data_IF_571714907761
#
_entry.id   IF_571714907761
#
_cell.length_a   1.000
_cell.length_b   1.000
_cell.length_c   1.000
_cell.angle_alpha   90.00
_cell.angle_beta   90.00
_cell.angle_gamma   90.00
#
_symmetry.space_group_name_H-M   'P 1'
#
loop_
_entity.id
_entity.type
_entity.pdbx_description
1 polymer ?
#
# COMPACT_ATOMS: atom_id res chain seq x y z
N UNK A 1 2.87 27.21 -13.42
CA UNK A 1 1.61 26.11 -13.39
C UNK A 1 2.15 24.78 -11.71
N UNK A 2 2.79 25.23 -11.17
CA UNK A 2 3.86 24.41 -10.31
C UNK A 2 2.41 24.05 -8.85
N UNK A 3 1.38 25.13 -8.69
CA UNK A 3 0.45 24.96 -7.66
C UNK A 3 -0.60 23.94 -7.96
N UNK A 4 -0.99 23.62 -9.14
CA UNK A 4 -1.95 22.62 -10.21
C UNK A 4 -1.19 21.12 -9.51
N UNK A 5 -0.02 21.14 -10.16
CA UNK A 5 0.81 19.25 -9.73
C UNK A 5 0.97 19.75 -8.37
N UNK A 6 1.09 20.34 -7.78
CA UNK A 6 1.51 20.18 -6.01
C UNK A 6 0.08 19.57 -5.26
N UNK A 7 -1.14 20.19 -6.20
CA UNK A 7 -2.05 19.90 -5.51
C UNK A 7 -3.11 18.17 -5.36
N UNK A 8 -2.50 18.30 -6.97
CA UNK A 8 -2.64 16.70 -7.32
C UNK A 8 -1.59 15.84 -6.92
N UNK A 9 -0.39 16.35 -6.32
CA UNK A 9 0.58 15.28 -5.72
C UNK A 9 -0.25 14.91 -4.15
N UNK A 10 -0.66 16.01 -3.81
CA UNK A 10 -1.42 16.09 -2.05
C UNK A 10 -2.56 15.22 -2.32
N UNK A 11 -3.51 15.15 -3.57
CA UNK A 11 -4.83 14.43 -3.85
C UNK A 11 -3.99 13.03 -3.68
N UNK A 12 -3.46 12.90 -4.56
CA UNK A 12 -2.70 11.34 -4.91
C UNK A 12 -2.13 10.55 -3.28
N UNK A 13 -1.53 11.25 -2.73
CA UNK A 13 -0.75 11.14 -1.27
C UNK A 13 -2.25 10.79 -0.45
N UNK A 14 -3.36 11.39 -0.57
CA UNK A 14 -4.55 11.54 0.77
C UNK A 14 -4.79 9.79 0.26
N UNK A 15 -5.24 9.49 -1.21
CA UNK A 15 -5.73 8.70 -1.55
C UNK A 15 -5.04 7.12 -1.20
N UNK A 16 -3.94 7.51 -1.33
CA UNK A 16 -2.73 6.47 -0.35
C UNK A 16 -2.94 6.37 0.54
N UNK A 17 -2.97 7.38 1.25
CA UNK A 17 -2.86 7.21 2.61
C UNK A 17 -4.54 6.26 3.15
N UNK A 18 -5.48 6.61 2.52
CA UNK A 18 -6.81 6.29 2.85
C UNK A 18 -6.60 4.77 2.15
N UNK A 19 -6.26 4.12 1.43
CA UNK A 19 -6.06 2.41 0.89
C UNK A 19 -5.72 2.06 1.94
N UNK A 20 -4.36 2.94 2.14
CA UNK A 20 -3.46 1.70 3.44
C UNK A 20 -4.05 1.94 4.70
N UNK A 21 -5.19 2.85 5.45
CA UNK A 21 -5.91 2.81 6.09
C UNK A 21 -6.63 1.39 6.03
N UNK A 22 -7.67 1.25 5.17
CA UNK A 22 -8.67 0.41 4.97
C UNK A 22 -7.46 -0.78 4.93
N UNK A 23 -6.59 -1.19 4.49
CA UNK A 23 -5.92 -2.65 3.58
C UNK A 23 -5.47 -3.11 5.20
N UNK A 24 -4.82 -1.92 5.91
CA UNK A 24 -4.30 -2.38 6.81
C UNK A 24 -5.35 -3.16 7.62
N UNK A 25 -5.92 -2.44 8.43
CA UNK A 25 -7.46 -3.24 8.71
C UNK A 25 -8.32 -4.48 8.42
N UNK A 26 -7.48 -5.04 6.97
CA UNK A 26 -8.37 -5.99 6.62
C UNK A 26 -7.13 -7.16 6.77
N UNK A 27 -5.79 -5.97 7.24
CA UNK A 27 -4.55 -8.11 7.50
C UNK A 27 -4.68 -7.77 9.24
N UNK A 28 -5.20 -7.21 9.69
CA UNK A 28 -4.71 -7.06 11.16
C UNK A 28 -5.21 -8.21 11.99
N UNK A 29 -6.20 -8.81 11.70
CA UNK A 29 -6.38 -10.35 11.78
C UNK A 29 -5.50 -11.21 11.84
N UNK A 30 -4.64 -10.98 11.25
CA UNK A 30 -3.25 -11.86 10.39
C UNK A 30 -1.86 -11.75 11.61
N UNK A 31 -1.99 -10.59 12.23
CA UNK A 31 -0.91 -10.61 13.02
C UNK A 31 -0.38 -11.22 13.87
N UNK A 32 0.72 -11.58 14.06
CA UNK A 32 1.10 -12.95 15.67
C UNK A 32 0.51 -11.90 16.14
N UNK A 33 0.83 -12.87 17.59
CA UNK A 33 0.53 -12.45 18.57
C UNK A 33 1.52 -11.02 19.37
N UNK A 34 3.13 -11.22 18.90
CA UNK A 34 3.58 -10.29 18.89
C UNK A 34 4.45 -10.04 17.53
N UNK A 35 4.41 -8.71 16.91
CA UNK A 35 4.27 -8.02 15.88
C UNK A 35 4.83 -6.83 16.05
N UNK A 36 5.68 -6.98 15.18
CA UNK A 36 6.63 -5.99 14.29
C UNK A 36 6.35 -4.94 13.22
N UNK A 37 7.11 -4.22 12.82
CA UNK A 37 6.29 -2.85 11.93
C UNK A 37 6.59 -3.77 10.28
N UNK A 38 7.88 -4.96 10.19
CA UNK A 38 8.24 -5.65 9.28
C UNK A 38 7.07 -6.51 8.96
N UNK A 39 6.32 -6.88 9.88
CA UNK A 39 5.26 -7.74 10.02
C UNK A 39 4.11 -7.50 9.02
N UNK A 40 3.92 -6.25 9.34
CA UNK A 40 2.60 -5.88 8.36
C UNK A 40 2.92 -5.27 7.42
N UNK A 41 4.03 -4.61 7.13
CA UNK A 41 5.01 -4.53 5.67
C UNK A 41 4.54 -6.03 5.02
N UNK A 42 4.79 -6.74 5.42
CA UNK A 42 5.44 -8.42 4.91
C UNK A 42 3.90 -8.52 4.38
N UNK A 43 2.80 -8.57 5.50
CA UNK A 43 1.26 -8.96 4.59
C UNK A 43 1.21 -8.08 3.51
N UNK A 44 1.43 -6.62 3.96
CA UNK A 44 0.81 -5.87 2.83
C UNK A 44 1.33 -5.89 1.42
N UNK A 45 3.05 -6.33 1.08
CA UNK A 45 3.10 -6.52 0.30
C UNK A 45 2.77 -8.06 -0.61
N UNK A 46 2.57 -9.24 0.97
CA UNK A 46 1.45 -10.62 0.16
C UNK A 46 0.42 -10.48 -0.69
N UNK A 47 -0.41 -9.49 0.46
CA UNK A 47 -2.33 -9.61 0.07
C UNK A 47 -2.13 -8.66 -0.60
N UNK A 48 -1.82 -7.67 -1.07
CA UNK A 48 -1.60 -6.34 -1.61
C UNK A 48 -0.23 -5.85 -2.99
N UNK A 49 0.24 -6.75 -3.88
CA UNK A 49 1.12 -6.32 -4.16
C UNK A 49 0.98 -5.67 -5.79
N UNK A 50 -0.28 -5.23 -6.32
CA UNK A 50 -0.43 -4.68 -7.16
C UNK A 50 -0.49 -2.83 -6.45
N UNK A 51 -1.24 -2.92 -4.82
CA UNK A 51 -1.08 -1.35 -4.63
C UNK A 51 0.49 -1.26 -4.04
N UNK A 52 0.90 -2.20 -3.86
CA UNK A 52 2.30 -1.96 -2.99
C UNK A 52 3.29 -1.42 -4.49
N UNK A 53 3.40 -2.13 -5.85
CA UNK A 53 4.02 -1.78 -6.72
C UNK A 53 3.38 -0.16 -7.54
N UNK A 54 2.42 -0.12 -7.21
CA UNK A 54 1.85 1.45 -7.02
C UNK A 54 2.41 2.77 -6.44
N UNK A 55 2.35 2.37 -5.70
CA UNK A 55 2.96 3.32 -4.69
C UNK A 55 4.38 2.90 -4.92
N UNK A 56 4.98 1.86 -5.04
CA UNK A 56 6.52 2.26 -5.27
C UNK A 56 7.39 3.26 -6.79
N UNK A 57 5.81 3.05 -7.81
CA UNK A 57 5.60 3.63 -8.98
C UNK A 57 5.45 5.54 -8.46
N UNK A 58 4.96 5.74 -7.96
CA UNK A 58 4.30 6.89 -7.97
C UNK A 58 5.95 7.16 -6.77
N UNK A 59 5.99 7.21 -6.17
CA UNK A 59 7.44 6.87 -4.88
C UNK A 59 8.82 7.63 -5.79
N UNK A 60 9.10 6.47 -6.85
CA UNK A 60 10.12 6.77 -7.93
C UNK A 60 9.84 7.70 -8.88
N UNK A 61 8.43 8.24 -9.08
CA UNK A 61 7.96 9.38 -10.18
C UNK A 61 8.26 10.44 -10.11
N UNK A 62 7.86 10.91 -8.15
CA UNK A 62 8.08 12.22 -7.65
C UNK A 62 9.47 12.22 -7.46
N UNK A 63 10.05 11.44 -6.49
CA UNK A 63 11.99 11.11 -6.64
C UNK A 63 12.14 11.94 -7.65
N UNK A 64 11.95 11.29 -8.78
CA UNK A 64 12.46 11.60 -9.96
C UNK A 64 12.56 13.41 -10.41
N UNK A 65 11.52 13.88 -10.32
CA UNK A 65 10.91 14.73 -10.59
C UNK A 65 11.68 15.87 -9.56
N UNK A 66 11.66 15.58 -8.10
CA UNK A 66 12.56 15.80 -7.03
C UNK A 66 14.09 16.31 -7.14
N UNK A 67 14.26 15.59 -7.68
CA UNK A 67 15.64 15.51 -8.14
C UNK A 67 16.06 16.57 -9.45
N UNK A 68 15.53 16.17 -10.27
CA UNK A 68 15.11 17.56 -11.41
C UNK A 68 15.13 18.69 -11.32
N UNK A 69 14.11 19.39 -10.45
CA UNK A 69 13.73 20.38 -9.70
C UNK A 69 15.19 20.57 -8.68
N UNK A 70 15.77 19.81 -8.23
CA UNK A 70 16.74 20.26 -7.18
C UNK A 70 17.84 20.95 -8.13
N UNK A 71 18.38 19.65 -9.52
CA UNK A 71 19.47 20.44 -10.27
C UNK A 71 19.23 21.69 -10.27
N UNK A 72 17.27 22.02 -11.07
CA UNK A 72 17.20 23.14 -11.70
C UNK A 72 16.98 24.87 -10.94
N UNK A 73 16.39 24.38 -9.94
CA UNK A 73 15.96 25.47 -9.07
C UNK A 73 16.65 25.79 -7.59
N UNK A 74 16.98 24.58 -7.53
CA UNK A 74 17.85 24.56 -6.06
C UNK A 74 16.90 23.89 -4.74
N UNK A 75 15.83 23.07 -5.26
CA UNK A 75 14.88 22.99 -4.14
C UNK A 75 14.08 21.52 -4.79
N UNK A 76 13.18 20.79 -4.11
CA UNK A 76 12.48 19.93 -4.05
C UNK A 76 11.38 20.08 -3.74
N UNK A 77 10.35 19.49 -4.31
CA UNK A 77 8.73 20.12 -4.01
C UNK A 77 8.04 18.97 -3.28
N UNK A 78 8.03 17.94 -4.08
CA UNK A 78 7.20 16.90 -3.55
C UNK A 78 7.75 16.22 -2.04
N UNK A 79 8.94 15.63 -1.65
CA UNK A 79 9.25 15.15 -0.61
C UNK A 79 8.91 14.22 -0.61
N UNK A 80 8.28 12.89 -1.23
CA UNK A 80 7.14 11.63 -0.83
C UNK A 80 8.21 10.76 0.38
N UNK A 81 7.60 10.62 1.06
CA UNK A 81 8.27 9.73 1.87
C UNK A 81 8.64 8.40 1.08
N UNK A 82 9.18 7.57 1.45
CA UNK A 82 9.45 6.11 1.10
C UNK A 82 7.81 5.49 1.45
N UNK A 83 8.13 4.18 0.65
CA UNK A 83 6.53 3.03 0.91
C UNK A 83 6.75 3.16 2.01
N UNK A 84 7.76 2.39 3.16
CA UNK A 84 7.80 1.91 4.03
C UNK A 84 7.35 2.98 5.45
N UNK A 85 7.94 4.52 5.45
CA UNK A 85 8.07 5.41 5.87
C UNK A 85 6.11 5.80 5.92
N UNK A 86 5.46 5.39 4.37
CA UNK A 86 4.43 6.66 4.54
C UNK A 86 3.15 5.76 4.89
N UNK A 87 3.40 4.31 4.69
CA UNK A 87 2.56 3.25 5.91
C UNK A 87 2.11 3.66 7.04
N UNK A 88 3.48 4.41 7.69
CA UNK A 88 3.41 4.76 9.36
C UNK A 88 2.92 5.73 9.81
N UNK A 89 2.42 6.88 8.44
CA UNK A 89 1.62 7.85 8.87
C UNK A 89 0.39 7.85 9.27
N UNK A 90 -0.34 6.02 8.62
CA UNK A 90 -1.60 5.89 8.30
C UNK A 90 -2.11 5.83 9.76
N UNK A 91 -3.27 6.44 10.34
CA UNK A 91 -4.07 6.23 11.57
C UNK A 91 -4.31 4.94 11.78
N UNK A 92 -4.69 3.69 11.08
CA UNK A 92 -4.98 2.33 11.28
C UNK A 92 -3.63 1.67 11.89
N UNK A 93 -2.20 2.36 10.96
CA UNK A 93 -1.37 1.53 11.61
C UNK A 93 -0.42 2.27 12.94
N UNK A 94 -0.76 3.22 13.50
CA UNK A 94 -0.83 4.08 14.78
C UNK A 94 -1.01 3.40 15.88
N UNK A 95 -2.52 3.17 15.56
CA UNK A 95 -3.58 2.20 16.20
C UNK A 95 -2.96 0.90 16.65
N UNK A 96 -2.60 0.37 15.77
CA UNK A 96 -1.75 -1.18 15.93
C UNK A 96 -0.77 -0.91 16.70
N UNK A 97 -0.16 -0.43 16.78
CA UNK A 97 0.99 0.17 17.53
C UNK A 97 0.95 0.83 19.34
N UNK A 98 -0.36 1.12 18.98
CA UNK A 98 -0.88 1.67 20.65
C UNK A 98 -0.46 0.39 21.73
N UNK A 99 -0.28 1.07 23.14
CA UNK A 99 -0.13 -0.37 24.16
C UNK A 99 -1.10 -0.76 24.02
N UNK A 100 -2.46 -0.37 24.66
CA UNK A 100 -3.63 -0.67 24.51
C UNK A 100 -4.31 -1.85 23.39
N UNK A 101 -3.39 -1.66 22.14
CA UNK A 101 -4.43 -2.40 21.65
C UNK A 101 -3.28 -3.71 21.42
N UNK A 102 -1.81 -3.43 21.58
CA UNK A 102 -0.70 -4.45 21.33
C UNK A 102 -1.42 -5.65 23.01
N UNK A 103 -1.62 -5.11 23.87
CA UNK A 103 -2.23 -5.92 25.13
C UNK A 103 -3.80 -6.99 24.48
N UNK A 104 -4.70 -6.32 23.55
CA UNK A 104 -5.92 -6.72 23.13
C UNK A 104 -5.90 -7.78 22.17
N UNK A 105 -5.30 -6.78 21.15
CA UNK A 105 -4.87 -7.88 19.72
C UNK A 105 -5.38 -9.49 19.58
N UNK A 106 -4.60 -9.97 20.71
CA UNK A 106 -4.46 -11.93 20.03
C UNK A 106 -5.78 -11.77 20.64
N UNK A 107 -6.44 -11.27 21.69
CA UNK A 107 -7.82 -11.89 21.93
C UNK A 107 -8.94 -11.68 21.53
N UNK A 108 -8.66 -10.53 20.62
CA UNK A 108 -9.97 -9.51 19.80
C UNK A 108 -10.22 -10.26 18.75
N UNK A 109 -9.67 -11.79 18.67
CA UNK A 109 -10.10 -12.47 16.82
C UNK A 109 -9.80 -13.82 17.33
N UNK A 110 -11.04 -14.86 17.30
CA UNK A 110 -11.15 -16.13 17.34
C UNK A 110 -10.19 -16.64 16.09
N UNK A 111 -9.75 -18.17 16.61
CA UNK A 111 -8.50 -18.56 15.56
C UNK A 111 -9.33 -19.01 13.91
N UNK A 112 -10.48 -19.14 14.02
CA UNK A 112 -11.36 -19.43 13.12
C UNK A 112 -11.65 -18.22 12.29
N UNK A 113 -11.67 -16.99 12.97
CA UNK A 113 -12.16 -15.70 12.21
C UNK A 113 -10.19 -15.45 11.82
N UNK A 114 -9.60 -15.78 12.17
CA UNK A 114 -8.01 -15.61 11.65
C UNK A 114 -7.95 -16.06 10.22
N UNK A 115 -8.67 -17.99 10.38
CA UNK A 115 -8.34 -18.34 8.93
C UNK A 115 -9.43 -17.96 7.74
N UNK A 116 -10.42 -17.77 8.74
CA UNK A 116 -11.48 -16.78 7.41
C UNK A 116 -11.00 -15.94 7.35
N UNK A 117 -10.34 -15.04 7.60
CA UNK A 117 -9.64 -13.86 6.92
C UNK A 117 -8.88 -13.37 6.01
N UNK A 118 -8.08 -14.99 5.93
CA UNK A 118 -6.83 -15.25 5.24
C UNK A 118 -7.25 -16.63 4.27
N UNK A 119 -8.31 -16.62 4.27
CA UNK A 119 -8.33 -17.22 2.72
C UNK A 119 -9.43 -16.14 2.06
N UNK A 120 -10.05 -15.39 2.58
CA UNK A 120 -10.62 -14.26 2.05
C UNK A 120 -9.85 -13.72 1.57
N UNK A 121 -8.73 -13.01 2.03
CA UNK A 121 -7.98 -11.87 1.39
C UNK A 121 -6.88 -13.17 0.01
N UNK A 122 -7.08 -14.43 0.67
CA UNK A 122 -6.39 -15.08 -0.46
C UNK A 122 -6.86 -15.00 -1.90
N UNK A 123 -8.03 -15.20 -1.90
CA UNK A 123 -9.02 -15.48 -2.45
C UNK A 123 -9.38 -13.92 -3.46
N UNK A 124 -9.13 -12.91 -2.70
CA UNK A 124 -9.22 -11.50 -3.19
C UNK A 124 -7.98 -10.89 -4.14
N UNK A 125 -6.92 -11.74 -3.72
CA UNK A 125 -5.19 -11.30 -4.29
C UNK A 125 -5.54 -12.20 -5.62
N UNK A 126 -5.99 -13.58 -5.55
CA UNK A 126 -5.54 -14.31 -6.69
C UNK A 126 -6.49 -14.00 -7.66
N UNK A 127 -8.07 -13.52 -7.14
CA UNK A 127 -8.69 -13.34 -8.23
C UNK A 127 -8.17 -12.00 -9.21
N UNK A 128 -7.76 -11.10 -8.35
CA UNK A 128 -7.04 -10.01 -8.73
C UNK A 128 -5.88 -9.83 -9.90
N UNK A 129 -4.65 -10.94 -9.26
CA UNK A 129 -4.02 -11.37 -10.29
C UNK A 129 -4.39 -12.12 -11.72
N UNK A 130 -5.60 -12.59 -11.26
CA UNK A 130 -6.34 -13.32 -12.76
C UNK A 130 -6.56 -12.55 -13.76
N UNK A 131 -7.00 -11.45 -13.01
CA UNK A 131 -8.07 -10.38 -13.79
C UNK A 131 -6.89 -9.85 -14.86
N UNK A 132 -5.98 -9.08 -14.16
CA UNK A 132 -4.98 -8.60 -14.37
C UNK A 132 -3.51 -9.61 -15.53
N UNK A 133 -3.68 -10.76 -15.58
CA UNK A 133 -2.82 -11.78 -16.58
C UNK A 133 -3.91 -11.54 -17.06
N UNK A 134 -5.17 -12.03 -17.19
CA UNK A 134 -6.04 -11.98 -18.25
C UNK A 134 -6.28 -10.39 -19.13
N UNK A 135 -6.06 -9.41 -18.67
CA UNK A 135 -6.04 -8.25 -19.12
C UNK A 135 -4.43 -8.04 -20.67
N UNK A 136 -4.10 -8.84 -19.42
CA UNK A 136 -2.10 -8.75 -20.34
C UNK A 136 -2.15 -9.57 -21.67
N UNK A 137 -2.84 -11.19 -21.45
CA UNK A 137 -3.47 -11.84 -22.71
C UNK A 137 -4.10 -11.26 -23.70
N UNK A 138 -5.41 -10.40 -23.36
CA UNK A 138 -6.10 -9.88 -24.35
C UNK A 138 -4.80 -8.57 -24.89
N UNK A 139 -4.17 -8.11 -24.25
CA UNK A 139 -3.78 -7.16 -25.02
C UNK A 139 -2.06 -7.43 -26.02
N UNK A 140 -1.61 -8.79 -25.17
CA UNK A 140 -0.68 -9.14 -26.25
C UNK A 140 -1.34 -9.92 -27.65
N UNK A 141 -2.20 -11.06 -27.29
CA UNK A 141 -3.13 -10.99 -28.58
C UNK A 141 -3.74 -10.28 -29.52
N UNK A 142 -4.03 -8.86 -29.30
CA UNK A 142 -4.09 -7.78 -30.08
C UNK A 142 -3.24 -7.12 -30.91
N UNK A 143 -2.27 -7.32 -29.86
CA UNK A 143 -0.79 -6.46 -30.72
C UNK A 143 -0.45 -7.83 -31.84
N UNK A 144 -0.41 -9.20 -31.26
CA UNK A 144 -0.15 -9.97 -32.53
C UNK A 144 -0.97 -10.17 -34.12
N UNK A 145 -2.29 -9.64 -33.32
CA UNK A 145 -3.29 -9.68 -34.91
C UNK A 145 -2.94 -8.70 -35.89
N UNK A 146 -1.96 -7.53 -35.07
CA UNK A 146 -0.97 -6.26 -35.90
C UNK A 146 -0.19 -6.74 -37.13
#
# INVERSE_FOLDING_TARGET
MSGVTKHIFEHELDDILSMWNTEIKSVTPLLPRKYTKADIIALLKYYYPHEWQSVESKYKYYRTKDKYLKRRFGKSRYNMSEPELLIQRVSAFKKIFSESYKCAHWNAYSERSRVDSSVKLWEARKSKIDRINSKIEIALSKTQQV
#
